data_IF_117976961221
#
_entry.id   IF_117976961221
#
_cell.length_a   1.000
_cell.length_b   1.000
_cell.length_c   1.000
_cell.angle_alpha   90.00
_cell.angle_beta   90.00
_cell.angle_gamma   90.00
#
_symmetry.space_group_name_H-M   'P 1'
#
loop_
_entity.id
_entity.type
_entity.pdbx_description
1 polymer ?
#
# COMPACT_ATOMS: atom_id res chain seq x y z
N UNK A 1 31.47 13.56 -17.90
CA UNK A 1 30.55 13.71 -17.67
C UNK A 1 30.62 15.06 -17.07
N UNK A 2 29.69 16.43 -17.17
CA UNK A 2 29.84 17.53 -16.03
C UNK A 2 28.75 17.39 -14.62
N UNK A 3 29.15 17.17 -13.53
CA UNK A 3 28.70 17.54 -12.52
C UNK A 3 27.67 18.53 -12.44
N UNK A 4 27.09 19.34 -13.52
CA UNK A 4 26.24 20.06 -13.51
C UNK A 4 24.98 18.92 -14.01
N UNK A 5 24.94 17.91 -15.78
CA UNK A 5 24.33 16.79 -15.52
C UNK A 5 23.93 15.84 -14.91
N UNK A 6 25.10 15.59 -14.12
CA UNK A 6 24.87 14.54 -12.48
C UNK A 6 23.73 15.01 -11.71
N UNK A 7 24.35 16.20 -11.58
CA UNK A 7 22.96 17.14 -10.29
C UNK A 7 21.75 17.09 -11.27
N UNK A 8 21.15 17.42 -12.34
CA UNK A 8 20.37 17.41 -13.35
C UNK A 8 19.63 16.17 -12.85
N UNK A 9 19.59 15.14 -13.43
CA UNK A 9 19.68 13.84 -13.34
C UNK A 9 19.26 13.22 -12.06
N UNK A 10 19.99 13.40 -10.91
CA UNK A 10 19.55 13.12 -9.42
C UNK A 10 18.25 14.17 -9.38
N UNK A 11 17.71 15.14 -9.12
CA UNK A 11 16.98 15.97 -9.51
C UNK A 11 15.49 15.24 -9.78
N UNK A 12 15.56 14.95 -10.70
CA UNK A 12 14.63 13.98 -11.69
C UNK A 12 14.38 13.10 -10.95
N UNK A 13 15.60 12.15 -10.42
CA UNK A 13 15.64 11.08 -9.87
C UNK A 13 14.62 11.21 -8.80
N UNK A 14 15.04 12.11 -7.33
CA UNK A 14 14.38 12.40 -6.38
C UNK A 14 12.70 12.89 -6.58
N UNK A 15 12.53 14.20 -7.43
CA UNK A 15 11.50 14.21 -7.55
C UNK A 15 10.57 12.75 -7.72
N UNK A 16 10.92 11.54 -9.19
CA UNK A 16 10.43 10.87 -9.46
C UNK A 16 10.30 9.68 -8.67
N UNK A 17 10.65 9.80 -7.80
CA UNK A 17 11.01 8.59 -6.37
C UNK A 17 10.16 9.00 -5.18
N UNK A 18 9.73 10.69 -5.42
CA UNK A 18 9.22 11.29 -4.50
C UNK A 18 7.51 10.70 -4.71
N UNK A 19 7.44 11.09 -6.00
CA UNK A 19 6.11 10.99 -6.32
C UNK A 19 5.79 9.66 -6.20
N UNK A 20 6.62 8.54 -6.81
CA UNK A 20 5.80 7.30 -6.01
C UNK A 20 5.63 6.74 -4.65
N UNK A 21 6.60 7.37 -4.04
CA UNK A 21 6.54 6.93 -2.68
C UNK A 21 4.81 7.75 -2.18
N UNK A 22 4.63 9.29 -2.72
CA UNK A 22 3.62 9.55 -2.47
C UNK A 22 2.33 8.78 -3.04
N UNK A 23 2.27 8.31 -3.90
CA UNK A 23 0.71 7.49 -4.64
C UNK A 23 0.86 6.41 -4.00
N UNK A 24 1.87 5.80 -3.61
CA UNK A 24 1.81 4.16 -2.85
C UNK A 24 1.43 4.33 -1.57
N UNK A 25 2.16 5.94 -0.86
CA UNK A 25 1.07 6.14 0.62
C UNK A 25 -0.36 6.21 0.25
N UNK A 26 -1.14 7.35 -0.43
CA UNK A 26 -2.29 7.19 -0.62
C UNK A 26 -3.23 5.97 -0.90
N UNK A 27 -2.35 4.74 -1.71
CA UNK A 27 -2.58 3.51 -1.60
C UNK A 27 -2.39 2.66 -1.02
N UNK A 28 -1.52 2.76 0.33
CA UNK A 28 -1.93 2.59 1.47
C UNK A 28 -2.90 2.62 2.78
N UNK A 29 -3.57 3.65 2.83
CA UNK A 29 -4.84 4.49 3.08
C UNK A 29 -5.61 3.77 2.58
N UNK A 30 -5.92 3.62 1.59
CA UNK A 30 -6.69 3.06 0.33
C UNK A 30 -6.92 1.82 1.06
N UNK A 31 -6.36 1.11 0.69
CA UNK A 31 -6.01 -0.76 1.65
C UNK A 31 -6.17 -0.96 2.62
N UNK A 32 -5.75 -0.05 3.79
CA UNK A 32 -6.00 -0.46 4.95
C UNK A 32 -7.33 0.13 5.33
N UNK A 33 -8.54 1.10 4.91
CA UNK A 33 -9.36 0.90 4.67
C UNK A 33 -10.14 0.04 4.12
N UNK A 34 -10.13 -0.68 2.92
CA UNK A 34 -11.10 -2.29 2.56
C UNK A 34 -10.61 -3.58 3.28
N UNK A 35 -9.16 -3.14 4.18
CA UNK A 35 -8.97 -4.63 4.52
C UNK A 35 -9.75 -4.61 6.16
N UNK A 36 -9.98 -3.40 6.35
CA UNK A 36 -11.09 -3.09 7.77
C UNK A 36 -12.28 -3.11 7.58
N UNK A 37 -12.81 -3.09 6.32
CA UNK A 37 -14.12 -3.39 5.93
C UNK A 37 -14.69 -5.13 5.72
N UNK A 38 -13.02 -5.73 4.57
CA UNK A 38 -13.23 -6.95 4.69
C UNK A 38 -13.60 -7.71 6.23
N UNK A 39 -12.68 -7.70 7.25
CA UNK A 39 -12.55 -8.12 8.68
C UNK A 39 -13.90 -7.91 9.31
N UNK A 40 -14.86 -6.22 8.89
CA UNK A 40 -15.84 -6.65 9.68
C UNK A 40 -17.43 -7.50 8.62
N UNK A 41 -16.51 -7.40 7.60
CA UNK A 41 -18.02 -7.96 6.94
C UNK A 41 -17.15 -9.80 7.37
N UNK A 42 -16.11 -10.24 7.49
CA UNK A 42 -16.25 -11.64 8.05
C UNK A 42 -16.58 -12.12 9.30
N UNK A 43 -16.30 -11.03 10.54
CA UNK A 43 -17.38 -11.34 11.70
C UNK A 43 -18.15 -11.19 11.75
N UNK A 44 -19.25 -10.22 10.81
CA UNK A 44 -20.45 -10.10 11.22
C UNK A 44 -20.99 -11.96 10.06
N UNK A 45 -20.20 -12.16 8.94
CA UNK A 45 -20.23 -13.47 8.29
C UNK A 45 -20.52 -14.82 8.98
N UNK A 46 -19.67 -14.68 10.06
CA UNK A 46 -18.99 -15.63 10.62
C UNK A 46 -20.12 -15.81 12.03
N UNK A 47 -20.62 -14.29 12.28
CA UNK A 47 -21.70 -14.73 13.64
C UNK A 47 -23.15 -15.03 12.70
N UNK A 48 -23.44 -14.93 11.18
CA UNK A 48 -24.53 -15.72 10.68
C UNK A 48 -24.06 -17.12 10.10
N UNK A 49 -22.30 -17.52 10.72
CA UNK A 49 -22.75 -19.28 10.23
C UNK A 49 -22.98 -19.50 11.42
N UNK A 50 -22.39 -19.07 12.98
CA UNK A 50 -22.75 -19.64 13.89
C UNK A 50 -24.32 -20.01 14.30
N UNK A 51 -25.19 -18.60 13.81
CA UNK A 51 -26.59 -18.92 14.23
C UNK A 51 -27.33 -19.36 13.27
N UNK A 52 -26.73 -20.01 12.20
CA UNK A 52 -26.79 -21.02 10.83
C UNK A 52 -28.45 -20.07 10.22
N UNK A 53 -27.83 -19.01 10.03
CA UNK A 53 -28.57 -18.06 9.29
C UNK A 53 -27.51 -17.18 7.80
N UNK A 54 -27.04 -18.31 7.64
CA UNK A 54 -26.45 -17.83 6.44
C UNK A 54 -27.17 -17.77 4.96
N UNK A 55 -28.31 -18.89 5.42
CA UNK A 55 -28.92 -18.88 3.89
C UNK A 55 -30.74 -18.45 3.75
N UNK A 56 -30.41 -17.69 5.57
CA UNK A 56 -32.28 -16.57 5.66
C UNK A 56 -31.42 -15.79 6.54
N UNK A 57 -30.29 -14.60 6.17
CA UNK A 57 -29.87 -13.60 6.55
C UNK A 57 -31.13 -12.40 6.76
N UNK A 58 -30.87 -11.85 8.09
CA UNK A 58 -31.68 -11.40 8.77
C UNK A 58 -31.61 -9.67 7.77
N UNK A 59 -32.73 -8.82 7.74
CA UNK A 59 -32.68 -7.58 6.93
C UNK A 59 -31.73 -6.96 7.44
N UNK A 60 -31.24 -6.74 8.55
CA UNK A 60 -30.37 -5.52 8.81
C UNK A 60 -28.50 -6.14 8.97
N UNK A 61 -28.46 -6.90 7.94
CA UNK A 61 -26.85 -6.91 7.78
C UNK A 61 -26.24 -6.09 7.36
N UNK A 62 -25.24 -5.51 7.37
CA UNK A 62 -24.69 -4.50 6.96
C UNK A 62 -24.26 -4.41 5.44
N UNK A 63 -24.14 -3.34 4.79
CA UNK A 63 -24.02 -3.22 3.06
C UNK A 63 -22.55 -3.69 2.52
N UNK A 64 -21.48 -3.86 3.17
CA UNK A 64 -20.61 -4.27 3.10
C UNK A 64 -20.51 -6.31 3.08
N UNK A 65 -21.11 -6.36 3.93
CA UNK A 65 -21.81 -7.96 4.37
C UNK A 65 -22.14 -8.65 3.23
N UNK A 66 -23.39 -7.92 3.18
CA UNK A 66 -24.12 -7.87 1.28
C UNK A 66 -23.02 -8.58 0.73
N UNK A 67 -22.60 -7.62 0.17
CA UNK A 67 -21.81 -7.16 -0.84
C UNK A 67 -20.55 -8.78 -0.51
N UNK A 68 -19.67 -8.66 -0.12
CA UNK A 68 -18.50 -9.85 0.12
C UNK A 68 -19.46 -10.81 0.19
N UNK A 69 -20.70 -11.35 0.80
CA UNK A 69 -21.39 -12.21 1.30
C UNK A 69 -21.81 -12.89 -0.30
N UNK A 70 -22.45 -11.88 -1.03
CA UNK A 70 -22.50 -12.29 -2.70
C UNK A 70 -21.22 -12.88 -3.32
N UNK A 71 -20.29 -12.58 -3.26
CA UNK A 71 -19.06 -12.64 -3.76
C UNK A 71 -18.19 -13.91 -3.37
N UNK A 72 -18.32 -14.28 -2.16
CA UNK A 72 -17.42 -15.33 -1.82
C UNK A 72 -18.41 -16.63 -0.59
N UNK A 73 -19.90 -16.52 -0.80
CA UNK A 73 -20.25 -17.05 0.04
C UNK A 73 -20.60 -17.32 1.78
N UNK A 74 -19.49 -17.71 1.64
CA UNK A 74 -19.13 -18.66 3.19
C UNK A 74 -17.81 -17.65 3.99
N UNK A 75 -17.48 -17.82 5.48
CA UNK A 75 -16.58 -16.96 6.00
C UNK A 75 -15.19 -17.38 5.64
N UNK A 76 -15.14 -18.98 4.99
CA UNK A 76 -14.03 -19.57 4.28
C UNK A 76 -13.35 -19.30 3.39
N UNK A 77 -14.03 -18.99 1.95
CA UNK A 77 -13.49 -18.30 1.13
C UNK A 77 -13.09 -16.92 1.17
N UNK A 78 -13.80 -15.81 1.76
CA UNK A 78 -13.47 -14.78 2.34
C UNK A 78 -12.12 -14.32 3.28
N UNK A 79 -12.35 -15.67 4.19
CA UNK A 79 -10.65 -16.08 4.87
C UNK A 79 -9.25 -16.15 4.19
N UNK A 80 -10.19 -16.85 3.01
CA UNK A 80 -9.05 -17.11 2.10
C UNK A 80 -8.26 -15.47 1.28
N UNK A 81 -9.46 -15.43 0.43
CA UNK A 81 -9.31 -14.05 0.12
C UNK A 81 -8.64 -12.26 0.66
N UNK A 82 -8.91 -12.69 2.25
CA UNK A 82 -8.12 -11.71 3.03
C UNK A 82 -6.48 -11.96 3.20
N UNK A 83 -6.40 -13.21 3.34
CA UNK A 83 -4.73 -13.53 3.88
C UNK A 83 -4.17 -13.87 2.57
N UNK A 84 -5.09 -13.72 1.26
CA UNK A 84 -4.21 -13.68 -0.09
C UNK A 84 -4.23 -11.92 -0.43
N UNK A 85 -4.86 -11.56 -0.07
CA UNK A 85 -4.97 -9.32 -0.29
C UNK A 85 -3.84 -9.29 1.13
N UNK A 86 -3.74 -9.73 2.21
CA UNK A 86 -2.93 -9.36 3.21
C UNK A 86 -1.17 -9.42 2.94
N UNK A 87 -1.19 -10.60 2.36
CA UNK A 87 0.36 -10.93 1.75
C UNK A 87 0.26 -10.25 0.58
N UNK A 88 -0.33 -9.66 -0.40
CA UNK A 88 0.26 -9.02 -1.50
C UNK A 88 0.47 -7.72 -0.36
N UNK A 89 -0.47 -6.98 0.14
CA UNK A 89 -0.23 -5.85 0.64
C UNK A 89 1.03 -5.94 1.37
N UNK A 90 1.42 -7.00 2.17
CA UNK A 90 2.96 -7.22 2.82
C UNK A 90 4.14 -7.19 1.76
N UNK A 91 4.14 -7.68 0.60
CA UNK A 91 4.86 -7.40 -0.91
C UNK A 91 4.91 -6.14 -0.58
N UNK A 92 3.50 -5.53 -0.99
CA UNK A 92 4.13 -3.76 -1.39
C UNK A 92 4.86 -3.09 -0.21
N UNK A 93 4.45 -3.23 1.14
CA UNK A 93 5.31 -2.43 2.26
C UNK A 93 6.83 -2.92 1.65
N UNK A 94 7.02 -3.75 1.63
CA UNK A 94 8.66 -4.07 1.20
C UNK A 94 9.08 -3.27 0.07
N UNK A 95 8.60 -3.17 -0.94
CA UNK A 95 8.72 -2.22 -1.89
C UNK A 95 8.84 -0.34 -1.53
N UNK A 96 7.58 -0.55 -1.00
CA UNK A 96 8.00 0.87 -0.60
C UNK A 96 9.00 1.55 0.37
N UNK A 97 9.26 0.50 1.48
CA UNK A 97 10.62 1.16 1.96
C UNK A 97 11.59 0.71 1.24
N UNK A 98 11.93 -0.02 0.41
CA UNK A 98 13.29 -0.24 -0.95
C UNK A 98 12.99 1.52 -1.72
N UNK A 99 11.83 2.20 -1.64
CA UNK A 99 12.01 2.75 -2.93
C UNK A 99 12.03 4.32 -2.11
N UNK A 100 11.41 4.28 -0.40
CA UNK A 100 12.42 5.31 0.49
C UNK A 100 13.90 5.26 0.76
N UNK A 101 14.24 4.27 0.99
CA UNK A 101 15.85 3.80 0.94
C UNK A 101 16.62 4.44 -0.27
N UNK A 102 16.01 4.16 -1.27
CA UNK A 102 17.18 5.13 -2.95
C UNK A 102 16.61 6.15 -2.90
N UNK A 103 15.24 6.67 -2.32
CA UNK A 103 14.87 8.49 -2.21
C UNK A 103 16.05 8.96 -1.63
N UNK A 104 16.40 8.53 -0.08
CA UNK A 104 17.21 9.16 0.48
C UNK A 104 18.53 9.02 0.10
N UNK A 105 19.27 7.50 -0.32
CA UNK A 105 20.32 7.61 -0.91
C UNK A 105 20.72 8.79 -2.23
N UNK A 106 19.54 8.96 -3.03
CA UNK A 106 19.48 9.85 -3.81
C UNK A 106 20.13 11.26 -3.49
N UNK A 107 19.16 11.81 -2.02
CA UNK A 107 19.27 12.76 -1.69
C UNK A 107 20.49 13.05 -1.45
N UNK A 108 21.16 12.32 -0.61
CA UNK A 108 22.74 12.37 0.11
C UNK A 108 23.51 12.21 -1.21
N UNK A 109 23.68 11.79 -2.36
CA UNK A 109 24.26 11.68 -3.35
C UNK A 109 24.14 13.57 -3.89
N UNK A 110 22.99 13.32 -4.36
CA UNK A 110 22.87 14.88 -4.41
C UNK A 110 23.41 16.24 -3.65
N UNK A 111 23.59 15.82 -2.25
CA UNK A 111 24.30 17.00 -1.36
C UNK A 111 25.91 16.71 -1.83
N UNK A 112 25.96 15.51 -1.76
CA UNK A 112 27.47 15.23 -2.21
C UNK A 112 28.26 15.73 -3.27
N UNK A 113 27.61 15.69 -4.08
CA UNK A 113 27.97 16.27 -5.57
C UNK A 113 27.84 17.65 -5.86
N UNK A 114 27.17 18.21 -4.43
CA UNK A 114 26.98 19.72 -4.27
C UNK A 114 28.15 20.33 -3.73
N UNK A 115 28.82 19.64 -2.77
CA UNK A 115 29.96 20.20 -1.90
C UNK A 115 30.70 19.77 -2.90
N UNK A 116 31.63 18.85 -3.70
CA UNK A 116 32.34 18.80 -4.74
C UNK A 116 32.68 19.63 -5.81
N UNK A 117 31.15 20.28 -6.19
CA UNK A 117 31.47 21.65 -7.32
C UNK A 117 32.02 22.56 -6.67
N UNK A 118 31.49 22.99 -5.62
CA UNK A 118 31.91 23.81 -4.69
C UNK A 118 33.48 24.21 -4.52
N UNK A 119 33.42 23.22 -4.03
CA UNK A 119 35.70 23.16 -3.82
C UNK A 119 36.53 23.20 -5.00
N UNK A 120 36.04 22.57 -6.32
CA UNK A 120 37.08 22.60 -7.64
C UNK A 120 37.06 24.03 -7.98
N UNK A 121 36.22 25.00 -7.95
CA UNK A 121 36.19 26.58 -8.33
C UNK A 121 36.89 27.30 -7.48
N UNK A 122 37.79 26.78 -6.71
CA UNK A 122 38.86 27.71 -5.88
C UNK A 122 40.29 27.19 -5.90
#
# INVERSE_FOLDING_TARGET
MSYNRIRKILTVLIAFLGFIIFVDLMSFLGAGGVLNELDLALEEIENLEEKNLLNAPPENISEPTKFYLSQFHNSIELKKHIKEYETDLSSRDIYFGVFIVLFFLSIILRIYFRKESTNTTK
#
